data_IF_081402245979
#
_entry.id   IF_081402245979
#
_cell.length_a   1.000
_cell.length_b   1.000
_cell.length_c   1.000
_cell.angle_alpha   90.00
_cell.angle_beta   90.00
_cell.angle_gamma   90.00
#
_symmetry.space_group_name_H-M   'P 1'
#
loop_
_entity.id
_entity.type
_entity.pdbx_description
1 polymer ?
#
# COMPACT_ATOMS: atom_id res chain seq x y z
N UNK A 1 12.50 6.11 -29.24
CA UNK A 1 13.31 4.98 -30.72
C UNK A 1 12.60 3.73 -29.68
N UNK A 2 11.95 2.97 -29.86
CA UNK A 2 11.86 1.60 -28.89
C UNK A 2 12.69 0.80 -29.89
N UNK A 3 13.74 0.82 -29.20
CA UNK A 3 14.81 -0.20 -29.09
C UNK A 3 14.44 -1.77 -29.21
N UNK A 4 14.61 -2.27 -30.72
CA UNK A 4 14.55 -4.14 -30.96
C UNK A 4 15.51 -4.41 -30.34
N UNK A 5 14.61 -5.17 -29.08
CA UNK A 5 14.92 -6.10 -28.73
C UNK A 5 15.82 -7.41 -29.28
N UNK A 6 17.22 -7.98 -28.94
CA UNK A 6 17.82 -8.84 -29.30
C UNK A 6 16.77 -10.34 -29.46
N UNK A 7 16.94 -11.62 -30.03
CA UNK A 7 16.43 -12.44 -29.95
C UNK A 7 16.71 -13.48 -28.40
N UNK A 8 17.74 -13.03 -28.10
CA UNK A 8 18.29 -13.50 -26.79
C UNK A 8 17.48 -13.08 -25.81
N UNK A 9 17.01 -11.09 -25.44
CA UNK A 9 16.24 -10.87 -24.78
C UNK A 9 15.05 -10.70 -24.92
N UNK A 10 14.31 -11.48 -25.76
CA UNK A 10 13.03 -12.07 -26.21
C UNK A 10 12.91 -13.38 -25.53
N UNK A 11 13.72 -14.22 -26.22
CA UNK A 11 13.68 -15.36 -25.02
C UNK A 11 13.47 -15.53 -23.40
N UNK A 12 14.79 -14.14 -23.12
CA UNK A 12 14.57 -14.52 -21.90
C UNK A 12 13.40 -13.82 -21.20
N UNK A 13 12.53 -12.42 -21.70
CA UNK A 13 11.24 -12.14 -21.18
C UNK A 13 10.45 -13.27 -20.82
N UNK A 14 10.50 -13.96 -22.12
CA UNK A 14 9.47 -15.38 -22.05
C UNK A 14 10.12 -16.42 -21.14
N UNK A 15 11.68 -17.00 -21.07
CA UNK A 15 11.85 -17.38 -19.85
C UNK A 15 11.33 -16.93 -18.51
N UNK A 16 11.39 -15.72 -18.35
CA UNK A 16 11.01 -15.08 -16.82
C UNK A 16 9.50 -14.99 -16.40
N UNK A 17 8.52 -14.76 -17.84
CA UNK A 17 7.18 -14.76 -17.68
C UNK A 17 6.39 -16.06 -17.71
N UNK A 18 7.72 -17.09 -17.86
CA UNK A 18 7.19 -18.51 -18.06
C UNK A 18 7.06 -18.72 -16.32
N UNK A 19 7.82 -18.57 -15.66
CA UNK A 19 8.60 -19.05 -14.70
C UNK A 19 7.53 -18.07 -13.01
N UNK A 20 7.35 -16.81 -13.81
CA UNK A 20 6.20 -16.20 -12.85
C UNK A 20 5.08 -17.13 -12.46
N UNK A 21 4.51 -17.42 -13.91
CA UNK A 21 3.35 -17.98 -14.35
C UNK A 21 3.30 -19.06 -13.36
N UNK A 22 4.32 -20.25 -13.49
CA UNK A 22 4.66 -21.35 -13.17
C UNK A 22 4.59 -21.51 -11.19
N UNK A 23 5.26 -20.24 -11.35
CA UNK A 23 5.68 -20.50 -9.41
C UNK A 23 4.01 -19.58 -8.95
N UNK A 24 3.27 -18.69 -9.15
CA UNK A 24 1.84 -17.74 -9.04
C UNK A 24 1.04 -18.71 -9.54
N UNK A 25 0.60 -19.20 -10.50
CA UNK A 25 -0.66 -19.37 -11.33
C UNK A 25 -0.65 -21.31 -11.38
N UNK A 26 0.29 -21.97 -11.93
CA UNK A 26 0.17 -23.47 -11.76
C UNK A 26 0.58 -24.06 -11.11
N UNK A 27 1.27 -23.34 -9.69
CA UNK A 27 1.76 -24.28 -8.66
C UNK A 27 2.09 -25.93 -8.70
N UNK A 28 2.11 -26.18 -9.76
CA UNK A 28 2.43 -28.11 -10.06
C UNK A 28 3.84 -28.26 -9.52
N UNK A 29 3.92 -29.40 -8.88
CA UNK A 29 5.17 -29.55 -8.18
C UNK A 29 5.84 -29.77 -9.13
N UNK A 30 5.71 -30.77 -9.89
CA UNK A 30 6.68 -31.44 -10.80
C UNK A 30 7.12 -30.71 -11.63
N UNK A 31 6.19 -29.23 -12.88
CA UNK A 31 6.83 -28.79 -13.36
C UNK A 31 7.69 -27.63 -12.70
N UNK A 32 7.51 -26.93 -11.60
CA UNK A 32 8.12 -26.49 -10.80
C UNK A 32 9.64 -26.92 -10.05
N UNK A 33 9.49 -28.22 -9.99
CA UNK A 33 10.50 -28.57 -9.74
C UNK A 33 11.72 -29.04 -10.71
N UNK A 34 10.84 -29.55 -11.97
CA UNK A 34 11.66 -29.79 -13.13
C UNK A 34 12.41 -28.24 -13.42
N UNK A 35 11.76 -27.28 -13.72
CA UNK A 35 12.37 -25.84 -14.31
C UNK A 35 13.16 -25.62 -13.14
N UNK A 36 13.04 -25.43 -11.80
CA UNK A 36 13.90 -24.97 -10.67
C UNK A 36 15.32 -26.20 -10.42
N UNK A 37 15.15 -27.57 -10.91
CA UNK A 37 16.76 -28.10 -11.11
C UNK A 37 17.32 -27.77 -12.28
N UNK A 38 17.26 -27.15 -13.55
CA UNK A 38 17.78 -26.25 -14.47
C UNK A 38 18.61 -24.81 -13.88
N UNK A 39 18.28 -24.34 -12.50
CA UNK A 39 18.86 -23.71 -11.90
C UNK A 39 20.63 -23.45 -11.73
N UNK A 40 21.46 -22.59 -12.50
CA UNK A 40 22.64 -23.31 -11.53
C UNK A 40 22.97 -23.50 -10.12
N UNK A 41 24.17 -23.81 -9.74
CA UNK A 41 24.14 -24.57 -8.16
C UNK A 41 24.42 -23.11 -7.64
N UNK A 42 24.89 -22.10 -8.18
CA UNK A 42 25.39 -20.42 -7.08
C UNK A 42 24.02 -19.85 -7.65
N UNK A 43 23.13 -20.29 -7.82
CA UNK A 43 21.76 -19.27 -8.21
C UNK A 43 21.08 -18.36 -6.66
N UNK A 44 21.24 -17.15 -7.06
CA UNK A 44 20.94 -16.73 -5.77
C UNK A 44 19.19 -15.66 -5.85
N UNK A 45 18.64 -15.99 -4.77
CA UNK A 45 17.18 -15.49 -4.46
C UNK A 45 17.13 -14.76 -3.79
N UNK A 46 16.80 -13.58 -3.87
CA UNK A 46 16.17 -13.13 -2.79
C UNK A 46 14.65 -12.25 -2.60
N UNK A 47 13.75 -12.70 -2.08
CA UNK A 47 12.52 -12.71 -1.96
C UNK A 47 11.38 -11.62 -1.05
N UNK A 48 10.51 -11.15 -0.81
CA UNK A 48 10.04 -10.55 -0.22
C UNK A 48 9.65 -10.57 1.25
N UNK A 49 10.16 -12.00 1.86
CA UNK A 49 9.58 -12.15 2.99
C UNK A 49 11.28 -12.01 3.64
N UNK A 50 11.50 -11.48 4.76
CA UNK A 50 12.16 -11.56 5.48
C UNK A 50 13.47 -12.39 5.44
N UNK A 51 13.43 -13.78 5.29
CA UNK A 51 13.67 -14.88 5.45
C UNK A 51 14.48 -15.33 4.14
N UNK A 52 13.98 -14.81 3.22
CA UNK A 52 13.89 -15.11 1.98
C UNK A 52 15.27 -14.88 0.96
N UNK A 53 16.28 -15.17 1.64
CA UNK A 53 17.74 -14.63 1.15
C UNK A 53 17.91 -16.36 0.70
N UNK A 54 17.95 -16.71 -0.39
CA UNK A 54 18.72 -18.33 -0.62
C UNK A 54 20.11 -18.28 -1.31
N UNK A 55 21.51 -18.49 -1.04
CA UNK A 55 22.72 -18.10 -1.29
C UNK A 55 22.82 -18.91 -2.52
N UNK A 56 21.90 -20.22 -3.15
CA UNK A 56 22.37 -21.53 -3.61
C UNK A 56 20.76 -22.00 -4.10
N UNK A 57 21.00 -23.06 -4.99
CA UNK A 57 19.69 -23.46 -5.68
C UNK A 57 19.38 -24.46 -4.24
N UNK A 58 19.95 -25.32 -4.18
CA UNK A 58 19.62 -26.14 -2.59
C UNK A 58 18.40 -25.31 -1.72
N UNK A 59 19.14 -24.73 -1.09
CA UNK A 59 18.65 -23.54 -0.18
C UNK A 59 17.29 -22.97 -0.64
N UNK A 60 16.97 -22.56 -1.90
CA UNK A 60 15.90 -22.08 -2.55
C UNK A 60 14.98 -22.93 -3.06
N UNK A 61 15.10 -24.14 -3.40
CA UNK A 61 14.21 -25.46 -3.17
C UNK A 61 13.46 -25.89 -1.77
N UNK A 62 14.30 -26.02 -0.92
CA UNK A 62 13.76 -25.81 0.73
C UNK A 62 12.85 -24.87 0.81
N UNK A 63 13.39 -23.63 0.55
CA UNK A 63 12.52 -22.24 1.05
C UNK A 63 11.35 -23.35 0.04
N UNK A 64 11.45 -22.68 -1.16
CA UNK A 64 10.18 -23.53 -2.23
C UNK A 64 9.27 -24.10 -1.80
N UNK A 65 9.49 -25.32 -1.01
CA UNK A 65 8.81 -26.44 -0.58
C UNK A 65 7.89 -25.87 0.65
N UNK A 66 8.45 -25.30 1.59
CA UNK A 66 7.83 -24.40 2.71
C UNK A 66 6.85 -23.30 2.47
N UNK A 67 7.12 -22.74 1.36
CA UNK A 67 6.11 -21.66 0.85
C UNK A 67 4.91 -22.39 0.06
N UNK A 68 5.12 -23.32 -0.44
CA UNK A 68 3.93 -24.46 -1.60
C UNK A 68 3.08 -25.01 -0.41
N UNK A 69 3.47 -25.39 1.42
CA UNK A 69 2.61 -26.14 2.13
C UNK A 69 1.90 -24.94 2.67
N UNK A 70 2.22 -23.38 2.79
CA UNK A 70 2.01 -22.33 3.57
C UNK A 70 1.13 -22.11 2.41
N UNK A 71 0.92 -21.99 1.37
CA UNK A 71 0.17 -21.61 0.26
C UNK A 71 -0.62 -22.74 -0.80
N UNK A 72 -0.76 -23.96 0.21
CA UNK A 72 -1.50 -24.87 -0.37
C UNK A 72 -3.00 -24.57 -0.64
N UNK A 73 -3.81 -23.87 0.77
CA UNK A 73 -4.94 -23.80 0.02
C UNK A 73 -5.53 -22.39 -0.47
N UNK A 74 -4.59 -21.13 -0.63
CA UNK A 74 -4.32 -20.60 -1.09
C UNK A 74 -4.19 -20.68 -2.54
N UNK A 75 -5.36 -19.85 -3.85
CA UNK A 75 -5.61 -19.84 -5.31
C UNK A 75 -5.36 -18.15 -5.02
N UNK A 76 -3.73 -18.11 -6.23
CA UNK A 76 -3.24 -17.42 -6.81
C UNK A 76 -4.02 -16.68 -8.46
N UNK A 77 -3.78 -15.45 -8.31
CA UNK A 77 -4.20 -14.99 -9.67
C UNK A 77 -3.08 -13.63 -9.74
N UNK A 78 -2.51 -13.91 -11.14
CA UNK A 78 -1.93 -12.87 -11.85
C UNK A 78 -3.01 -11.40 -12.25
N UNK A 79 -3.08 -10.35 -11.90
CA UNK A 79 -3.71 -9.09 -12.09
C UNK A 79 -3.27 -8.37 -13.30
N UNK A 80 -1.85 -8.45 -12.97
CA UNK A 80 -1.17 -7.06 -14.47
C UNK A 80 0.43 -7.57 -14.52
N UNK A 81 1.14 -7.90 -15.14
CA UNK A 81 2.69 -8.42 -15.25
C UNK A 81 2.72 -7.41 -16.66
N UNK A 82 4.21 -6.80 -16.45
CA UNK A 82 4.91 -6.03 -17.59
C UNK A 82 6.23 -6.40 -17.43
N UNK A 83 7.44 -6.73 -18.67
CA UNK A 83 8.42 -7.01 -18.44
C UNK A 83 9.36 -5.99 -19.26
N UNK A 84 10.36 -6.31 -19.19
CA UNK A 84 11.37 -5.15 -20.08
C UNK A 84 13.24 -6.36 -20.01
N UNK A 85 13.52 -5.71 -20.85
CA UNK A 85 15.19 -6.26 -21.09
C UNK A 85 16.40 -5.51 -21.03
N UNK A 86 17.38 -5.11 -20.34
CA UNK A 86 18.43 -4.87 -20.50
C UNK A 86 19.86 -5.55 -20.67
N UNK A 87 20.23 -5.02 -22.04
CA UNK A 87 21.58 -6.51 -22.16
C UNK A 87 22.63 -5.35 -21.27
N UNK A 88 23.18 -6.69 -20.87
CA UNK A 88 24.51 -6.39 -20.31
C UNK A 88 25.94 -6.81 -20.83
N UNK A 89 25.91 -7.77 -21.56
CA UNK A 89 26.91 -8.46 -22.36
C UNK A 89 25.92 -9.08 -23.48
N UNK A 90 26.84 -9.86 -24.59
CA UNK A 90 25.68 -10.45 -25.23
C UNK A 90 25.25 -11.58 -25.17
N UNK A 91 25.93 -12.60 -24.10
CA UNK A 91 25.06 -13.44 -23.50
C UNK A 91 24.57 -13.39 -22.20
N UNK A 92 24.57 -12.62 -21.65
CA UNK A 92 23.77 -11.81 -20.31
C UNK A 92 23.09 -10.55 -19.99
N UNK A 93 21.79 -10.44 -19.73
CA UNK A 93 20.85 -9.55 -19.50
C UNK A 93 20.29 -9.51 -18.19
N UNK A 94 19.55 -8.41 -18.20
CA UNK A 94 18.88 -8.63 -16.74
C UNK A 94 17.61 -8.18 -17.65
N UNK A 95 16.53 -9.12 -16.78
CA UNK A 95 15.33 -8.58 -17.58
C UNK A 95 14.57 -8.20 -16.00
N UNK A 96 13.54 -7.08 -15.90
CA UNK A 96 12.89 -6.75 -15.08
C UNK A 96 11.51 -6.32 -15.40
N UNK A 97 10.56 -5.52 -13.97
CA UNK A 97 8.87 -5.73 -14.37
C UNK A 97 8.84 -5.73 -13.10
N UNK A 98 6.87 -5.54 -13.25
CA UNK A 98 6.55 -5.35 -12.30
C UNK A 98 5.14 -6.24 -12.27
N UNK A 99 5.13 -7.64 -11.43
CA UNK A 99 4.09 -8.21 -11.11
C UNK A 99 2.72 -7.97 -9.68
N UNK A 100 1.38 -8.21 -10.52
CA UNK A 100 0.66 -7.58 -9.09
C UNK A 100 -0.03 -9.15 -8.82
N UNK A 101 0.43 -9.61 -7.89
CA UNK A 101 0.17 -10.89 -7.59
C UNK A 101 -1.18 -10.59 -6.56
N UNK A 102 -2.14 -12.08 -6.07
CA UNK A 102 -3.54 -11.67 -5.74
C UNK A 102 -3.71 -12.57 -5.33
N UNK A 103 -4.49 -12.93 -4.06
CA UNK A 103 -4.98 -14.27 -3.63
C UNK A 103 -6.57 -14.40 -4.65
N UNK A 104 -6.91 -15.07 -5.20
CA UNK A 104 -8.72 -15.39 -5.64
C UNK A 104 -9.73 -14.84 -4.91
N UNK A 105 -10.16 -13.92 -5.11
CA UNK A 105 -11.61 -13.20 -4.63
C UNK A 105 -12.82 -14.53 -4.33
N UNK A 106 -12.96 -14.82 -3.13
CA UNK A 106 -13.96 -15.87 -2.63
C UNK A 106 -14.95 -15.34 -2.05
N UNK A 107 -16.41 -15.34 -2.42
CA UNK A 107 -17.79 -15.00 -1.70
C UNK A 107 -17.91 -15.11 -0.24
N UNK A 108 -17.98 -13.90 0.12
CA UNK A 108 -18.36 -14.15 1.98
C UNK A 108 -16.78 -13.87 2.25
N UNK A 109 -15.44 -14.14 1.45
CA UNK A 109 -13.92 -13.69 2.70
C UNK A 109 -13.28 -13.01 1.69
N UNK A 110 -12.72 -12.02 3.11
CA UNK A 110 -12.02 -11.00 2.86
C UNK A 110 -10.61 -11.86 1.89
N UNK A 111 -10.10 -10.72 0.94
CA UNK A 111 -8.81 -11.29 0.22
C UNK A 111 -8.14 -10.78 1.29
N UNK A 112 -6.62 -11.64 1.77
CA UNK A 112 -5.79 -11.39 2.86
C UNK A 112 -4.45 -11.30 1.76
N UNK A 113 -3.64 -11.33 0.73
CA UNK A 113 -3.27 -11.61 0.03
C UNK A 113 -3.11 -10.48 -1.13
N UNK A 114 -2.68 -9.37 -1.40
CA UNK A 114 -2.38 -8.71 -2.44
C UNK A 114 -0.90 -7.74 -2.23
N UNK A 115 -0.54 -8.23 -3.62
CA UNK A 115 0.84 -7.94 -3.23
C UNK A 115 0.96 -7.04 -4.88
N UNK A 116 0.44 -5.68 -4.84
CA UNK A 116 0.31 -4.88 -5.93
C UNK A 116 1.47 -3.90 -5.83
N UNK A 117 2.05 -3.54 -6.82
CA UNK A 117 3.38 -2.84 -7.09
C UNK A 117 4.51 -3.79 -6.74
N UNK A 118 4.63 -4.83 -6.90
CA UNK A 118 5.49 -5.73 -6.67
C UNK A 118 6.24 -5.45 -7.65
N UNK A 119 7.68 -5.72 -7.52
CA UNK A 119 8.95 -5.54 -9.05
C UNK A 119 9.20 -6.58 -8.80
N UNK A 120 10.48 -7.02 -9.79
CA UNK A 120 11.23 -8.07 -9.56
C UNK A 120 12.58 -7.66 -10.65
N UNK A 121 13.69 -7.90 -10.61
CA UNK A 121 15.20 -8.23 -11.50
C UNK A 121 15.81 -9.40 -11.69
N UNK A 122 15.85 -10.05 -12.81
CA UNK A 122 16.11 -11.59 -13.14
C UNK A 122 17.44 -11.48 -13.95
N UNK A 123 18.71 -11.90 -13.28
CA UNK A 123 19.75 -12.19 -14.33
C UNK A 123 19.74 -13.12 -15.55
N UNK A 124 19.74 -13.47 -16.33
CA UNK A 124 19.57 -14.30 -17.87
C UNK A 124 20.67 -14.19 -18.16
N UNK A 125 21.21 -15.59 -18.28
CA UNK A 125 22.31 -15.98 -19.17
C UNK A 125 22.14 -16.90 -20.17
N UNK A 126 22.69 -16.72 -21.80
CA UNK A 126 22.24 -17.42 -23.15
C UNK A 126 23.19 -18.77 -22.79
N UNK A 127 22.91 -19.81 -23.00
CA UNK A 127 23.43 -20.96 -23.16
C UNK A 127 23.39 -22.08 -23.99
N UNK A 128 24.10 -23.23 -24.51
CA UNK A 128 23.80 -23.53 -25.63
C UNK A 128 22.67 -24.86 -25.58
N UNK A 129 22.39 -24.77 -23.84
CA UNK A 129 20.73 -24.92 -23.38
C UNK A 129 19.82 -24.86 -23.13
N UNK A 130 19.97 -23.22 -23.40
CA UNK A 130 18.79 -22.15 -23.51
C UNK A 130 18.74 -21.02 -22.26
N UNK A 131 17.94 -20.38 -22.03
CA UNK A 131 18.43 -19.02 -21.19
C UNK A 131 18.34 -20.06 -19.63
N UNK A 132 19.43 -19.67 -19.15
CA UNK A 132 19.76 -19.82 -17.59
C UNK A 132 19.11 -18.66 -17.24
N UNK A 133 18.42 -18.93 -15.67
CA UNK A 133 18.36 -17.69 -14.88
C UNK A 133 19.35 -17.87 -13.58
N UNK A 134 19.67 -16.96 -13.46
CA UNK A 134 21.11 -17.27 -12.59
C UNK A 134 20.94 -16.22 -11.37
N UNK A 135 20.21 -15.07 -11.01
CA UNK A 135 19.41 -14.49 -9.81
C UNK A 135 18.02 -14.34 -9.98
N UNK A 136 17.18 -14.09 -8.94
CA UNK A 136 16.32 -13.87 -9.02
C UNK A 136 16.05 -12.36 -7.90
N UNK A 137 15.59 -11.51 -7.90
CA UNK A 137 15.23 -10.49 -6.75
C UNK A 137 13.69 -10.00 -6.64
N UNK A 138 13.52 -9.93 -6.14
CA UNK A 138 11.56 -10.01 -5.98
C UNK A 138 11.16 -8.46 -4.55
N UNK A 139 10.92 -7.46 -4.99
CA UNK A 139 10.47 -6.79 -3.79
C UNK A 139 9.24 -5.78 -4.01
N UNK A 140 8.89 -5.70 -2.70
CA UNK A 140 7.73 -4.81 -2.72
C UNK A 140 7.75 -3.86 -2.30
N UNK A 141 7.40 -2.60 -2.76
CA UNK A 141 7.36 -1.22 -2.04
C UNK A 141 6.69 -1.17 -0.86
N UNK A 142 7.08 -0.27 0.14
CA UNK A 142 6.27 -0.10 1.75
C UNK A 142 4.86 0.11 1.89
N UNK A 143 3.70 -0.68 1.99
CA UNK A 143 2.43 -0.19 1.42
C UNK A 143 2.09 0.98 1.67
N UNK A 144 2.97 1.80 3.28
CA UNK A 144 2.00 2.81 3.67
C UNK A 144 3.03 4.04 3.15
N UNK A 145 3.85 4.12 2.15
CA UNK A 145 4.71 4.84 1.45
C UNK A 145 3.95 5.34 0.20
N UNK A 146 3.66 7.20 0.23
CA UNK A 146 3.08 7.96 -0.62
C UNK A 146 3.71 7.77 -1.91
N UNK A 147 3.21 8.29 -3.12
CA UNK A 147 3.72 8.06 -4.31
C UNK A 147 4.93 9.07 -4.79
N UNK A 148 4.85 9.94 -3.84
CA UNK A 148 5.93 11.34 -4.05
C UNK A 148 7.02 10.92 -2.98
N UNK A 149 6.85 10.01 -2.00
CA UNK A 149 7.64 9.67 -0.65
C UNK A 149 8.73 8.78 -1.09
N UNK A 150 10.03 9.54 -1.05
CA UNK A 150 11.35 8.68 -1.37
C UNK A 150 11.73 7.34 0.11
N UNK A 151 11.57 7.58 1.66
CA UNK A 151 11.48 7.29 2.65
C UNK A 151 10.11 6.70 3.14
N UNK A 152 10.16 5.23 3.77
CA UNK A 152 9.17 4.32 4.59
C UNK A 152 9.08 5.58 5.92
N UNK A 153 8.10 5.79 6.06
CA UNK A 153 7.48 6.35 7.35
C UNK A 153 7.37 5.43 8.75
N UNK A 154 8.57 5.62 9.86
CA UNK A 154 8.37 4.67 11.19
C UNK A 154 6.74 4.38 11.13
N UNK A 155 6.47 3.49 11.94
CA UNK A 155 5.09 3.16 12.47
C UNK A 155 4.44 4.37 13.55
N UNK A 156 5.82 5.09 14.05
CA UNK A 156 5.17 5.65 15.67
C UNK A 156 4.96 6.70 14.75
N UNK A 157 5.75 7.53 13.72
CA UNK A 157 5.25 8.37 12.65
C UNK A 157 3.78 8.57 12.78
N UNK A 158 3.46 7.70 11.65
CA UNK A 158 2.23 7.30 11.30
C UNK A 158 0.98 7.10 12.25
N UNK A 159 1.77 6.46 13.56
CA UNK A 159 0.84 6.85 14.85
C UNK A 159 0.39 8.25 15.30
N UNK A 160 1.23 8.98 15.01
CA UNK A 160 1.59 10.34 15.71
C UNK A 160 0.50 11.26 14.95
N UNK A 161 0.73 10.80 13.12
CA UNK A 161 -0.07 11.48 12.42
C UNK A 161 -1.65 11.33 12.52
N UNK A 162 -1.74 9.91 12.82
CA UNK A 162 -3.25 9.52 12.79
C UNK A 162 -4.10 10.27 14.14
N UNK A 163 -2.93 10.49 15.28
CA UNK A 163 -3.38 10.77 16.87
C UNK A 163 -3.79 12.50 16.10
N UNK A 164 -2.60 13.39 15.40
CA UNK A 164 -3.24 14.52 15.10
C UNK A 164 -4.36 15.00 14.19
N UNK A 165 -4.94 13.91 13.32
CA UNK A 165 -5.81 14.35 12.56
C UNK A 165 -6.90 13.70 13.42
N UNK A 166 -6.77 12.69 14.01
CA UNK A 166 -7.84 12.28 15.23
C UNK A 166 -8.42 14.00 15.62
N UNK A 167 -7.43 14.25 16.44
CA UNK A 167 -7.57 15.73 17.32
C UNK A 167 -7.95 16.92 16.34
N UNK A 168 -7.76 17.07 15.64
CA UNK A 168 -8.33 17.95 14.60
C UNK A 168 -9.47 17.61 14.25
N UNK A 169 -10.05 16.81 13.56
CA UNK A 169 -11.56 16.21 13.16
C UNK A 169 -12.42 16.50 14.95
N UNK A 170 -11.89 15.80 15.95
CA UNK A 170 -12.55 15.99 17.17
C UNK A 170 -12.47 17.69 17.65
N UNK A 171 -11.82 18.79 17.61
CA UNK A 171 -11.69 19.99 17.85
C UNK A 171 -12.77 20.64 16.56
N UNK A 172 -13.19 20.08 15.26
CA UNK A 172 -13.81 20.10 14.25
C UNK A 172 -15.17 20.34 14.88
N UNK A 173 -15.24 19.22 15.61
CA UNK A 173 -16.71 18.46 16.23
C UNK A 173 -17.31 19.19 17.16
N UNK A 174 -16.54 20.01 18.12
CA UNK A 174 -16.66 21.02 19.22
C UNK A 174 -16.60 22.32 19.02
N UNK A 175 -16.54 22.66 17.33
CA UNK A 175 -17.24 23.77 16.91
C UNK A 175 -18.27 23.98 16.35
N UNK A 176 -19.08 25.60 16.44
CA UNK A 176 -20.47 25.73 15.42
C UNK A 176 -19.76 26.20 14.10
N UNK A 177 -20.06 25.54 13.30
CA UNK A 177 -19.95 25.86 12.02
C UNK A 177 -19.99 27.14 11.24
N UNK A 178 -21.18 27.96 12.19
CA UNK A 178 -21.32 28.95 11.32
C UNK A 178 -20.50 30.04 12.17
N UNK A 179 -20.54 29.75 13.43
CA UNK A 179 -19.80 31.19 14.61
C UNK A 179 -18.42 30.79 14.28
N UNK A 180 -17.32 29.56 14.33
CA UNK A 180 -16.51 28.72 15.06
C UNK A 180 -16.25 28.80 16.45
N UNK A 181 -17.64 29.53 16.98
CA UNK A 181 -17.79 28.98 19.01
C UNK A 181 -17.40 28.06 19.07
N UNK A 182 -17.78 27.22 20.31
CA UNK A 182 -17.55 26.09 20.45
C UNK A 182 -19.02 26.24 20.76
N UNK A 183 -19.45 24.68 20.70
CA UNK A 183 -20.64 24.33 20.67
C UNK A 183 -21.42 24.03 21.55
N UNK A 184 -22.77 23.47 21.49
CA UNK A 184 -23.31 22.74 22.89
C UNK A 184 -22.25 21.67 22.97
N UNK A 185 -22.02 20.56 22.56
CA UNK A 185 -21.33 19.60 22.59
C UNK A 185 -20.10 19.87 23.22
N UNK A 186 -19.21 20.76 23.29
CA UNK A 186 -18.30 21.15 24.15
C UNK A 186 -18.28 21.72 25.29
N UNK A 187 -19.47 22.36 25.31
CA UNK A 187 -19.90 22.73 26.94
C UNK A 187 -20.33 21.65 27.60
N UNK A 188 -21.17 20.84 27.18
CA UNK A 188 -21.54 19.56 28.11
C UNK A 188 -20.40 18.80 28.41
N UNK A 189 -19.50 18.42 27.36
CA UNK A 189 -18.56 17.93 27.90
C UNK A 189 -16.91 18.72 28.57
N UNK A 190 -16.76 19.98 28.68
CA UNK A 190 -15.68 20.29 28.82
C UNK A 190 -16.33 21.47 30.18
N UNK A 191 -17.19 22.25 29.79
CA UNK A 191 -17.36 23.53 30.69
C UNK A 191 -18.04 23.01 31.85
N UNK A 192 -19.07 21.47 31.70
CA UNK A 192 -19.31 20.82 33.32
C UNK A 192 -18.75 20.49 34.40
N UNK A 193 -17.17 20.52 33.61
CA UNK A 193 -16.07 19.65 34.70
C UNK A 193 -15.35 21.02 34.81
N UNK A 194 -15.17 21.83 34.43
CA UNK A 194 -14.48 23.28 34.85
C UNK A 194 -15.12 23.80 36.28
N UNK A 195 -16.27 23.93 35.99
CA UNK A 195 -17.52 24.59 37.05
C UNK A 195 -17.09 24.06 38.34
N UNK A 196 -16.75 22.43 38.20
CA UNK A 196 -16.90 21.73 39.45
C UNK A 196 -15.97 21.73 40.05
N UNK A 197 -14.67 22.51 39.46
CA UNK A 197 -13.26 22.41 40.69
C UNK A 197 -12.58 23.91 40.25
N UNK A 198 -13.36 24.91 39.65
CA UNK A 198 -12.79 26.27 40.02
C UNK A 198 -13.86 27.45 40.01
N UNK A 199 -13.43 28.29 41.11
CA UNK A 199 -14.58 29.31 40.72
C UNK A 199 -14.80 30.45 39.52
N UNK A 200 -15.98 30.13 39.34
CA UNK A 200 -16.25 31.56 37.94
C UNK A 200 -17.62 31.80 37.46
N UNK A 201 -18.16 32.56 37.09
CA UNK A 201 -18.65 32.86 36.78
C UNK A 201 -19.49 32.23 35.53
N UNK A 202 -20.67 32.51 35.60
CA UNK A 202 -21.89 31.79 34.29
C UNK A 202 -22.32 32.65 33.59
N UNK A 203 -22.00 33.21 32.21
CA UNK A 203 -22.73 34.59 31.00
C UNK A 203 -23.63 33.98 30.58
N UNK A 204 -24.94 34.14 30.30
CA UNK A 204 -25.89 33.30 29.41
C UNK A 204 -26.09 35.12 28.82
N UNK A 205 -26.03 34.98 26.94
CA UNK A 205 -26.01 36.18 26.42
C UNK A 205 -27.46 35.79 25.24
N UNK A 206 -28.58 36.63 24.71
CA UNK A 206 -29.51 36.33 24.20
C UNK A 206 -29.36 37.51 23.55
N UNK A 207 -30.40 37.41 22.16
CA UNK A 207 -30.15 38.76 21.08
C UNK A 207 -31.66 38.64 21.12
N UNK A 208 -32.17 40.29 21.64
CA UNK A 208 -33.10 40.93 21.80
C UNK A 208 -33.38 41.14 20.22
N UNK A 209 -35.03 40.86 19.79
CA UNK A 209 -35.73 40.81 19.10
C UNK A 209 -35.31 40.27 17.44
N UNK A 210 -34.20 38.97 17.42
CA UNK A 210 -33.65 38.29 16.41
C UNK A 210 -34.38 37.93 15.62
N UNK A 211 -35.92 37.43 16.05
CA UNK A 211 -36.98 36.78 15.55
C UNK A 211 -37.47 38.03 13.98
N UNK A 212 -37.43 38.83 15.13
CA UNK A 212 -38.29 40.60 13.69
C UNK A 212 -37.65 40.83 12.54
N UNK A 213 -35.85 40.25 13.04
CA UNK A 213 -34.97 40.60 11.97
C UNK A 213 -34.67 39.15 11.15
N UNK A 214 -35.07 38.23 11.44
CA UNK A 214 -35.08 37.27 10.64
C UNK A 214 -36.81 37.43 9.32
N UNK A 215 -37.89 38.15 10.53
CA UNK A 215 -39.16 37.70 9.57
C UNK A 215 -38.81 39.47 8.44
N UNK A 216 -38.36 40.31 9.35
CA UNK A 216 -38.27 41.63 8.07
C UNK A 216 -37.21 41.29 6.88
N UNK A 217 -35.83 40.54 7.25
CA UNK A 217 -35.28 40.83 6.14
C UNK A 217 -34.54 39.35 5.61
N UNK A 218 -35.30 38.83 6.43
CA UNK A 218 -34.86 37.10 6.10
C UNK A 218 -33.68 36.58 6.48
N UNK A 219 -33.45 35.02 6.71
CA UNK A 219 -32.31 34.32 7.13
C UNK A 219 -31.27 34.42 7.16
N UNK A 220 -30.97 34.66 5.94
CA UNK A 220 -29.29 35.10 5.30
C UNK A 220 -28.70 36.36 6.22
N UNK A 221 -30.04 37.19 6.16
CA UNK A 221 -29.37 38.26 6.93
C UNK A 221 -28.99 37.82 8.93
N UNK A 222 -29.72 37.10 9.27
CA UNK A 222 -29.88 36.71 10.67
C UNK A 222 -28.82 35.84 10.92
N UNK A 223 -28.15 35.18 9.99
CA UNK A 223 -26.77 34.33 9.73
C UNK A 223 -25.91 35.24 10.08
N UNK A 224 -25.77 36.56 9.33
CA UNK A 224 -25.14 37.31 9.24
C UNK A 224 -24.86 37.92 10.90
N UNK A 225 -25.55 38.66 11.18
CA UNK A 225 -26.07 39.10 12.59
C UNK A 225 -25.07 37.81 13.44
N UNK A 226 -25.62 36.72 13.54
CA UNK A 226 -25.24 35.89 14.49
C UNK A 226 -23.43 35.92 14.36
N UNK A 227 -22.85 35.82 13.53
CA UNK A 227 -21.35 35.68 12.63
C UNK A 227 -20.62 36.90 13.28
N UNK A 228 -21.26 38.22 13.02
CA UNK A 228 -20.76 39.41 13.41
C UNK A 228 -20.98 39.70 14.84
N UNK A 229 -21.98 39.38 15.86
CA UNK A 229 -21.71 38.76 17.23
C UNK A 229 -20.57 37.80 17.93
N UNK A 230 -20.69 36.95 17.14
CA UNK A 230 -20.16 35.64 17.28
C UNK A 230 -18.12 36.60 17.19
N UNK A 231 -18.11 37.21 16.76
CA UNK A 231 -16.44 37.94 16.25
C UNK A 231 -15.97 39.11 17.78
N UNK A 232 -17.31 39.77 18.71
CA UNK A 232 -17.07 40.52 19.24
C UNK A 232 -16.80 39.94 21.28
#
# INVERSE_FOLDING_TARGET
MTEQYTEFQKRAIESVKRIWRLYVVNLKPEELESSFRMLPEDFLMIGTGRHEFYKNRDDFLKGMTADQVEARDIQFELQDDWYEAQRITDDVCLVYGGIWIREKSTPGKPVLIDMEGSRFTVVCRDTPGGVQICNVHHSMPYLDQGEDEYYPKSLASLANEAVQKSRALEHRMELDHMTELYNRIYMERHVSRAIKNENGYFLAIDLDDFKCVNDSKGHLTGDEVIREFSRV
#
